data_IF_513693329542
#
_entry.id   IF_513693329542
#
_cell.length_a   1.000
_cell.length_b   1.000
_cell.length_c   1.000
_cell.angle_alpha   90.00
_cell.angle_beta   90.00
_cell.angle_gamma   90.00
#
_symmetry.space_group_name_H-M   'P 1'
#
loop_
_entity.id
_entity.type
_entity.pdbx_description
1 polymer ?
#
# COMPACT_ATOMS: atom_id res chain seq x y z
N UNK A 1 2.75 -4.70 14.01
CA UNK A 1 3.04 -3.86 12.90
C UNK A 1 3.62 -4.75 11.98
N UNK A 2 2.50 -4.65 10.77
CA UNK A 2 2.97 -5.10 9.68
C UNK A 2 4.01 -4.33 8.49
N UNK A 3 5.16 -5.12 8.94
CA UNK A 3 6.49 -4.46 8.18
C UNK A 3 6.50 -4.31 6.91
N UNK A 4 5.96 -5.67 6.43
CA UNK A 4 5.81 -5.39 4.67
C UNK A 4 4.80 -4.05 4.58
N UNK A 5 3.53 -4.32 5.10
CA UNK A 5 2.91 -3.00 4.38
C UNK A 5 3.52 -1.43 5.03
N UNK A 6 3.98 -0.85 6.32
CA UNK A 6 4.95 -0.30 6.68
C UNK A 6 5.49 0.33 5.69
N UNK A 7 6.96 -0.67 5.43
CA UNK A 7 8.12 -0.92 3.92
C UNK A 7 7.14 0.22 2.86
N UNK A 8 5.94 -0.17 2.67
CA UNK A 8 5.72 -0.14 0.91
C UNK A 8 4.83 1.32 1.32
N UNK A 9 4.46 1.79 2.13
CA UNK A 9 3.81 3.43 3.12
C UNK A 9 5.18 3.98 2.78
N UNK A 10 6.06 3.49 3.45
CA UNK A 10 7.13 4.58 3.56
C UNK A 10 7.81 4.95 2.14
N UNK A 11 8.13 3.79 1.56
CA UNK A 11 9.08 3.72 0.38
C UNK A 11 7.83 4.92 -1.07
N UNK A 12 6.54 4.88 -0.47
CA UNK A 12 5.51 5.38 -1.77
C UNK A 12 5.67 6.90 -0.96
N UNK A 13 5.82 7.08 0.07
CA UNK A 13 5.78 8.31 0.79
C UNK A 13 7.18 9.24 0.17
N UNK A 14 8.29 8.56 0.25
CA UNK A 14 9.67 8.95 0.13
C UNK A 14 9.51 8.72 -1.89
N UNK A 15 8.94 7.87 -2.45
CA UNK A 15 8.87 8.27 -3.66
C UNK A 15 8.18 9.08 -4.47
N UNK A 16 6.59 9.53 -4.22
CA UNK A 16 5.97 10.28 -4.48
C UNK A 16 5.53 11.48 -3.87
N UNK A 17 5.36 11.43 -2.92
CA UNK A 17 5.54 12.42 -2.07
C UNK A 17 6.94 13.80 -1.89
N UNK A 18 8.04 13.40 -2.03
CA UNK A 18 8.99 13.64 -1.11
C UNK A 18 9.42 13.68 0.25
N UNK A 19 8.82 12.46 0.81
CA UNK A 19 8.37 12.84 2.47
C UNK A 19 9.37 11.77 3.41
N UNK A 20 10.37 12.47 3.73
CA UNK A 20 11.35 11.15 4.56
C UNK A 20 10.71 10.38 5.77
N UNK A 21 9.60 11.08 6.15
CA UNK A 21 8.95 9.89 7.14
C UNK A 21 7.36 10.70 6.96
N UNK A 22 6.54 9.61 7.90
CA UNK A 22 5.07 9.79 7.93
C UNK A 22 4.59 10.12 9.43
N UNK A 23 5.99 10.14 10.04
CA UNK A 23 5.75 10.03 11.42
C UNK A 23 5.79 11.42 11.89
N UNK A 24 4.87 11.84 13.05
CA UNK A 24 4.72 12.85 13.38
C UNK A 24 6.12 13.56 14.62
N UNK A 25 6.53 14.71 13.88
CA UNK A 25 7.52 15.31 14.41
C UNK A 25 7.66 16.41 15.90
N UNK A 26 6.21 16.82 15.72
CA UNK A 26 6.24 17.90 16.99
C UNK A 26 6.54 19.50 16.35
N UNK A 27 6.80 19.77 15.04
CA UNK A 27 7.41 20.56 14.59
C UNK A 27 6.48 21.39 13.13
N UNK A 28 6.32 22.51 13.35
CA UNK A 28 5.20 22.55 11.96
C UNK A 28 5.91 22.34 10.66
N UNK A 29 6.85 22.58 10.35
CA UNK A 29 7.67 22.71 9.13
C UNK A 29 8.31 21.62 8.41
N UNK A 30 8.03 20.12 9.83
CA UNK A 30 8.63 19.11 8.99
C UNK A 30 7.01 18.18 9.12
N UNK A 31 6.14 18.54 9.54
CA UNK A 31 4.54 17.93 9.72
C UNK A 31 3.72 18.38 8.67
N UNK A 32 3.65 19.26 8.44
CA UNK A 32 3.30 20.11 6.96
C UNK A 32 3.83 20.40 5.77
N UNK A 33 3.37 19.67 5.11
CA UNK A 33 3.99 19.86 3.60
C UNK A 33 2.35 20.24 2.43
N UNK A 34 3.12 21.34 1.61
CA UNK A 34 2.30 21.68 -0.01
C UNK A 34 2.38 20.46 -0.71
N UNK A 35 1.22 19.63 -0.73
CA UNK A 35 1.34 18.76 -2.34
C UNK A 35 0.55 18.78 -3.04
N UNK A 36 0.71 18.78 -4.24
CA UNK A 36 -0.09 18.50 -5.23
C UNK A 36 -0.70 17.65 -5.29
N UNK A 37 -2.47 17.98 -5.45
CA UNK A 37 -3.24 16.66 -5.76
C UNK A 37 -3.42 15.65 -6.53
N UNK A 38 -2.51 16.02 -7.30
CA UNK A 38 -1.55 14.83 -8.25
C UNK A 38 -0.63 13.85 -7.88
N UNK A 39 0.12 14.36 -6.63
CA UNK A 39 1.03 13.55 -6.35
C UNK A 39 0.20 12.61 -5.23
N UNK A 40 -0.31 13.60 -4.16
CA UNK A 40 -1.29 13.23 -3.37
C UNK A 40 -2.20 11.41 -4.22
N UNK A 41 -3.00 11.95 -5.24
CA UNK A 41 -3.84 10.73 -6.29
C UNK A 41 -2.77 9.64 -6.41
N UNK A 42 -1.56 9.90 -7.15
CA UNK A 42 -0.49 8.74 -7.35
C UNK A 42 0.09 7.92 -6.19
N UNK A 43 0.50 8.59 -5.01
CA UNK A 43 0.44 8.22 -3.73
C UNK A 43 -0.75 7.20 -3.41
N UNK A 44 -1.71 7.27 -3.16
CA UNK A 44 -3.50 6.37 -3.00
C UNK A 44 -3.09 5.22 -3.99
N UNK A 45 -3.18 5.36 -5.43
CA UNK A 45 -2.76 4.11 -6.21
C UNK A 45 -2.17 3.39 -6.25
N UNK A 46 -0.43 4.31 -5.91
CA UNK A 46 0.47 2.72 -5.40
C UNK A 46 0.14 2.25 -4.32
N UNK A 47 -0.29 2.34 -3.03
CA UNK A 47 -0.71 2.43 -1.63
C UNK A 47 -1.76 1.27 -2.18
N UNK A 48 -2.95 1.69 -2.72
CA UNK A 48 -3.93 0.14 -3.42
C UNK A 48 -3.35 -0.38 -3.83
N UNK A 49 -2.58 -0.27 -4.82
CA UNK A 49 -1.89 -2.03 -5.57
C UNK A 49 -1.01 -2.15 -4.79
N UNK A 50 -0.40 -1.69 -4.09
CA UNK A 50 0.65 -2.72 -2.85
C UNK A 50 -0.44 -3.51 -2.07
N UNK A 51 -0.95 -2.85 -1.60
CA UNK A 51 -2.03 -3.36 -1.08
C UNK A 51 -2.66 -4.63 -1.35
N UNK A 52 -2.98 -4.95 -2.09
CA UNK A 52 -3.85 -5.34 -3.91
C UNK A 52 -3.08 -6.85 -3.83
N UNK A 53 -1.52 -6.34 -4.33
CA UNK A 53 -0.30 -7.67 -4.50
C UNK A 53 -0.10 -8.08 -3.59
N UNK A 54 -0.18 -7.17 -1.99
CA UNK A 54 0.38 -8.33 -0.79
C UNK A 54 -1.12 -9.37 -0.33
N UNK A 55 -1.85 -9.23 -1.02
CA UNK A 55 -3.33 -10.09 -0.50
C UNK A 55 -3.05 -11.54 -1.02
N UNK A 56 -3.18 -12.53 0.22
CA UNK A 56 -2.73 -13.95 -0.51
C UNK A 56 -3.85 -14.20 -1.48
N UNK A 57 -3.23 -15.38 -1.89
CA UNK A 57 -5.19 -16.01 -3.13
C UNK A 57 -5.61 -16.55 -2.24
N UNK A 58 -6.63 -16.41 -2.41
CA UNK A 58 -7.73 -17.46 -1.60
C UNK A 58 -7.81 -19.00 -2.65
N UNK A 59 -7.23 -19.65 -1.60
CA UNK A 59 -7.45 -21.24 -1.96
C UNK A 59 -8.99 -21.74 -1.73
N UNK A 60 -9.64 -22.35 -2.56
CA UNK A 60 -10.86 -23.51 -2.66
C UNK A 60 -10.74 -24.40 -3.14
N UNK A 61 -11.23 -25.91 -2.88
CA UNK A 61 -11.25 -26.77 -3.57
C UNK A 61 -12.50 -26.95 -3.74
N UNK A 62 -12.58 -27.03 -5.35
CA UNK A 62 -14.05 -27.76 -6.32
C UNK A 62 -14.90 -28.68 -5.65
N UNK A 63 -16.34 -28.72 -5.35
CA UNK A 63 -16.72 -29.17 -4.16
C UNK A 63 -17.11 -31.03 -5.72
N UNK A 64 -17.28 -30.10 -6.77
CA UNK A 64 -17.37 -31.79 -8.09
C UNK A 64 -16.02 -32.38 -8.17
N UNK A 65 -15.09 -31.61 -8.49
CA UNK A 65 -14.45 -32.68 -9.06
C UNK A 65 -12.72 -32.41 -8.53
N UNK A 66 -12.77 -31.67 -6.62
CA UNK A 66 -11.97 -32.21 -6.12
C UNK A 66 -10.30 -31.01 -6.32
N UNK A 67 -10.25 -30.67 -7.44
CA UNK A 67 -9.59 -29.66 -8.08
C UNK A 67 -9.00 -28.54 -7.21
N UNK A 68 -7.99 -28.13 -6.35
CA UNK A 68 -7.57 -27.21 -6.14
C UNK A 68 -8.18 -25.68 -6.93
N UNK A 69 -8.55 -24.55 -6.52
CA UNK A 69 -8.52 -23.31 -7.25
C UNK A 69 -7.74 -22.24 -6.16
N UNK A 70 -7.16 -21.17 -7.05
CA UNK A 70 -5.76 -20.38 -6.66
C UNK A 70 -6.97 -19.16 -7.13
N UNK A 71 -7.95 -18.39 -6.63
CA UNK A 71 -8.23 -17.32 -6.76
C UNK A 71 -7.43 -15.99 -6.37
N UNK A 72 -6.61 -15.19 -7.25
CA UNK A 72 -5.90 -13.60 -6.91
C UNK A 72 -6.80 -12.73 -6.74
N UNK A 73 -6.60 -11.87 -5.55
CA UNK A 73 -7.71 -10.84 -5.98
C UNK A 73 -7.47 -10.08 -7.25
N UNK A 74 -8.61 -9.31 -7.83
CA UNK A 74 -8.44 -8.57 -8.71
C UNK A 74 -7.51 -6.76 -8.43
#
# INVERSE_FOLDING_TARGET
MNKTRDNAIDRIAREVLDLETLESRNADRLDFHDLSVCAIKDALERAYEAGRKAAPPTRITCPACKRDIEIRPI
#
